data_IF_065140661529
#
_entry.id   IF_065140661529
#
_cell.length_a   1.000
_cell.length_b   1.000
_cell.length_c   1.000
_cell.angle_alpha   90.00
_cell.angle_beta   90.00
_cell.angle_gamma   90.00
#
_symmetry.space_group_name_H-M   'P 1'
#
loop_
_entity.id
_entity.type
_entity.pdbx_description
1 polymer ?
#
# COMPACT_ATOMS: atom_id res chain seq x y z
N UNK A 1 -21.80 5.19 17.53
CA UNK A 1 -20.39 4.72 16.77
C UNK A 1 -19.50 5.43 17.18
N UNK A 2 -18.35 5.58 16.86
CA UNK A 2 -17.54 6.12 16.98
C UNK A 2 -16.59 6.53 14.97
N UNK A 3 -16.86 7.12 14.66
CA UNK A 3 -15.69 7.11 13.18
C UNK A 3 -14.87 7.03 13.40
N UNK A 4 -13.73 6.73 12.75
CA UNK A 4 -12.61 6.21 13.26
C UNK A 4 -12.08 6.70 11.57
N UNK A 5 -11.13 8.41 12.12
CA UNK A 5 -10.76 9.66 11.39
C UNK A 5 -9.50 9.11 11.02
N UNK A 6 -9.51 8.46 9.50
CA UNK A 6 -8.26 7.70 9.54
C UNK A 6 -7.26 9.02 8.62
N UNK A 7 -5.83 8.43 8.49
CA UNK A 7 -5.29 9.90 8.17
C UNK A 7 -5.39 9.93 6.12
N UNK A 8 -5.76 10.97 5.65
CA UNK A 8 -6.35 11.49 4.34
C UNK A 8 -5.04 12.19 3.16
N UNK A 9 -4.88 11.87 2.21
CA UNK A 9 -3.98 12.52 1.71
C UNK A 9 -4.91 13.12 0.16
N UNK A 10 -5.04 14.48 0.56
CA UNK A 10 -5.64 15.06 -1.49
C UNK A 10 -4.71 14.84 -2.07
N UNK A 11 -3.65 14.92 -2.07
CA UNK A 11 -2.18 14.79 -2.99
C UNK A 11 -2.94 12.98 -3.41
N UNK A 12 -2.34 12.30 -3.09
CA UNK A 12 -3.00 10.57 -3.26
C UNK A 12 -3.91 10.41 -4.06
N UNK A 13 -5.42 11.05 -3.44
CA UNK A 13 -6.44 10.61 -4.46
C UNK A 13 -6.93 11.59 -5.10
N UNK A 14 -6.39 12.85 -5.83
CA UNK A 14 -6.29 13.01 -7.10
C UNK A 14 -5.12 12.02 -7.60
N UNK A 15 -3.96 11.58 -7.33
CA UNK A 15 -2.88 11.09 -8.25
C UNK A 15 -3.22 9.79 -8.66
N UNK A 16 -4.27 9.12 -7.48
CA UNK A 16 -4.59 7.78 -7.74
C UNK A 16 -4.91 7.43 -9.35
N UNK A 17 -5.62 7.46 -9.97
CA UNK A 17 -6.35 7.67 -11.30
C UNK A 17 -5.38 7.13 -12.50
N UNK A 18 -4.50 8.83 -12.33
CA UNK A 18 -3.18 8.75 -13.45
C UNK A 18 -2.13 7.55 -13.34
N UNK A 19 -2.31 7.11 -11.93
CA UNK A 19 -1.03 6.60 -11.25
C UNK A 19 -1.62 4.93 -12.15
N UNK A 20 -2.69 4.76 -11.48
CA UNK A 20 -3.20 3.46 -11.79
C UNK A 20 -2.99 3.16 -13.63
N UNK A 21 -2.85 4.01 -13.75
CA UNK A 21 -3.11 4.06 -15.68
C UNK A 21 -1.88 3.29 -16.20
N UNK A 22 -0.65 4.30 -15.63
CA UNK A 22 0.80 3.72 -15.45
C UNK A 22 1.02 2.37 -15.17
N UNK A 23 0.73 2.13 -13.70
CA UNK A 23 0.74 0.73 -13.52
C UNK A 23 0.47 0.06 -14.26
N UNK A 24 -1.32 -0.27 -15.21
CA UNK A 24 -1.78 -1.18 -16.16
C UNK A 24 -0.75 -1.47 -17.40
N UNK A 25 0.01 -0.27 -17.18
CA UNK A 25 0.86 -0.51 -18.36
C UNK A 25 1.88 -1.09 -18.42
N UNK A 26 2.37 -1.05 -17.00
CA UNK A 26 4.24 -1.72 -16.84
C UNK A 26 3.82 -2.89 -16.20
N UNK A 27 2.57 -3.44 -15.24
CA UNK A 27 2.56 -4.11 -14.84
C UNK A 27 1.65 -5.26 -15.54
N UNK A 28 2.52 -7.05 -15.15
CA UNK A 28 1.04 -8.10 -15.86
C UNK A 28 -0.02 -7.80 -15.09
N UNK A 29 -0.91 -8.60 -15.01
CA UNK A 29 -1.98 -8.63 -14.34
C UNK A 29 -2.08 -9.67 -13.26
N UNK A 30 -1.30 -10.29 -13.49
CA UNK A 30 -0.63 -10.63 -12.36
C UNK A 30 0.12 -10.54 -11.36
N UNK A 31 0.92 -9.77 -10.39
CA UNK A 31 2.28 -9.27 -10.08
C UNK A 31 2.34 -9.06 -8.36
N UNK A 32 3.26 -9.19 -7.94
CA UNK A 32 3.31 -9.05 -6.37
C UNK A 32 4.10 -8.06 -6.50
N UNK A 33 3.58 -6.93 -5.77
CA UNK A 33 4.18 -5.55 -5.64
C UNK A 33 4.28 -5.24 -3.83
N UNK A 34 5.58 -4.79 -3.95
CA UNK A 34 6.00 -4.08 -3.11
C UNK A 34 5.90 -2.20 -3.11
N UNK A 35 5.50 -2.02 -2.02
CA UNK A 35 5.27 -0.40 -2.25
C UNK A 35 5.89 0.02 -1.48
N UNK A 36 6.46 1.06 -1.29
CA UNK A 36 7.61 1.79 -0.16
C UNK A 36 6.96 3.37 -0.40
N UNK A 37 7.05 3.79 1.56
CA UNK A 37 6.30 4.40 2.03
C UNK A 37 4.79 4.70 1.68
N UNK A 38 3.90 3.58 1.96
CA UNK A 38 3.05 3.30 1.78
C UNK A 38 2.56 4.64 2.68
N UNK A 39 2.37 5.25 3.66
CA UNK A 39 1.75 6.57 3.96
C UNK A 39 0.62 6.29 4.64
N UNK A 40 -0.64 6.92 3.84
CA UNK A 40 -1.99 6.53 3.99
C UNK A 40 -2.61 4.95 4.25
N UNK A 41 -2.10 4.33 2.76
CA UNK A 41 -2.35 3.64 2.51
C UNK A 41 -3.47 3.80 1.44
N UNK A 42 -3.64 4.84 1.24
CA UNK A 42 -5.17 5.16 0.01
C UNK A 42 -4.61 4.26 -1.49
N UNK A 43 -3.20 4.77 -1.84
CA UNK A 43 -2.82 3.82 -2.88
C UNK A 43 -3.10 2.54 -3.16
N UNK A 44 -2.66 1.88 -1.92
CA UNK A 44 -2.47 0.18 -1.79
C UNK A 44 -3.84 -0.13 -1.62
N UNK A 45 -4.90 0.79 -1.40
CA UNK A 45 -6.53 0.34 -0.96
C UNK A 45 -6.77 0.37 -2.29
N UNK A 46 -6.70 1.67 -3.18
CA UNK A 46 -7.29 1.61 -4.47
C UNK A 46 -6.55 0.63 -5.28
N UNK A 47 -5.17 0.43 -5.75
CA UNK A 47 -4.77 -0.07 -6.70
C UNK A 47 -5.14 -1.34 -6.41
N UNK A 48 -5.14 -2.31 -5.11
CA UNK A 48 -5.54 -4.10 -4.79
C UNK A 48 -6.91 -3.85 -5.32
N UNK A 49 -8.07 -3.05 -4.97
CA UNK A 49 -9.00 -3.12 -5.29
C UNK A 49 -9.27 -2.90 -6.63
N UNK A 50 -8.66 -2.13 -7.09
CA UNK A 50 -8.68 -2.12 -8.80
C UNK A 50 -7.99 -3.22 -9.69
N UNK A 51 -7.31 -3.66 -9.06
CA UNK A 51 -6.43 -4.86 -9.76
C UNK A 51 -6.47 -6.04 -8.76
N UNK A 52 -7.45 -7.28 -9.26
CA UNK A 52 -7.13 -8.22 -7.92
C UNK A 52 -6.67 -9.31 -8.23
N UNK A 53 -5.61 -9.13 -9.24
CA UNK A 53 -4.32 -10.46 -9.50
C UNK A 53 -2.94 -9.81 -9.25
N UNK A 54 -3.32 -8.49 -8.55
CA UNK A 54 -2.40 -7.98 -7.80
C UNK A 54 -2.25 -7.71 -6.19
N UNK A 55 -0.70 -8.44 -5.87
CA UNK A 55 -0.73 -9.40 -4.59
C UNK A 55 0.07 -8.07 -3.99
N UNK A 56 -0.30 -7.68 -2.82
CA UNK A 56 0.47 -5.65 -2.19
C UNK A 56 1.01 -6.19 -1.16
N UNK A 57 1.97 -5.41 -1.00
CA UNK A 57 2.66 -5.69 0.14
C UNK A 57 3.02 -4.03 0.83
N UNK A 58 2.32 -3.41 1.62
CA UNK A 58 2.50 -2.11 1.72
C UNK A 58 3.47 -1.91 2.92
N UNK A 59 4.31 -0.78 2.78
CA UNK A 59 5.84 -0.69 4.02
C UNK A 59 5.78 0.69 4.27
N UNK A 60 5.92 0.92 5.80
CA UNK A 60 6.27 2.65 6.07
C UNK A 60 7.48 2.63 7.15
N UNK A 61 8.01 3.54 7.11
CA UNK A 61 9.13 4.32 7.71
C UNK A 61 8.63 4.02 9.23
N UNK A 62 7.32 4.72 9.43
CA UNK A 62 6.86 5.55 10.58
C UNK A 62 5.89 4.15 11.02
N UNK A 63 6.33 3.62 12.00
CA UNK A 63 5.83 3.00 12.85
C UNK A 63 4.09 3.06 13.20
N UNK A 64 4.00 4.40 13.37
CA UNK A 64 2.99 4.99 14.17
C UNK A 64 1.52 5.00 13.09
N UNK A 65 2.15 5.07 11.61
CA UNK A 65 1.34 4.86 10.39
C UNK A 65 0.80 3.56 10.22
N UNK A 66 1.43 2.58 10.75
CA UNK A 66 0.86 1.10 10.49
C UNK A 66 -0.46 0.66 10.69
N UNK A 67 -1.40 1.05 12.05
CA UNK A 67 -2.10 0.60 11.93
C UNK A 67 -3.38 1.01 11.36
N UNK A 68 -3.32 2.51 10.50
CA UNK A 68 -4.23 3.31 9.44
C UNK A 68 -3.68 2.50 8.21
N UNK A 69 -2.73 2.29 7.48
CA UNK A 69 -2.41 1.31 6.70
C UNK A 69 -3.37 0.29 6.72
N UNK A 70 -3.08 -0.27 7.74
CA UNK A 70 -3.97 -1.58 8.17
C UNK A 70 -5.75 -1.93 8.11
N UNK A 71 -6.09 -0.62 8.69
CA UNK A 71 -7.43 -0.48 8.89
C UNK A 71 -8.12 0.01 7.31
N UNK A 72 -7.32 0.30 6.60
CA UNK A 72 -7.67 0.80 5.04
C UNK A 72 -7.72 0.04 4.38
N UNK A 73 -6.99 -1.06 4.28
CA UNK A 73 -6.86 -2.27 3.84
C UNK A 73 -7.53 -3.49 4.04
N UNK A 74 -8.04 -3.25 5.30
CA UNK A 74 -9.06 -4.47 5.54
C UNK A 74 -10.26 -4.66 4.65
N UNK A 75 -10.41 -6.35 4.80
CA UNK A 75 -11.33 -6.89 4.23
C UNK A 75 -10.77 -6.94 2.41
N UNK A 76 -9.14 -6.49 2.06
CA UNK A 76 -8.47 -6.73 0.48
C UNK A 76 -7.81 -7.88 0.90
N UNK A 77 -8.00 -9.10 0.60
CA UNK A 77 -7.46 -10.71 1.02
C UNK A 77 -6.22 -10.33 0.25
N UNK A 78 -5.90 -9.82 -0.68
CA UNK A 78 -4.45 -9.60 -1.28
C UNK A 78 -3.76 -8.64 -0.96
N UNK A 79 -4.41 -7.64 0.11
CA UNK A 79 -3.29 -6.75 0.65
C UNK A 79 -2.53 -7.97 1.74
N UNK A 80 -1.41 -7.88 1.95
CA UNK A 80 -0.38 -8.02 2.98
C UNK A 80 -0.42 -7.38 4.49
N UNK A 81 -0.09 -7.78 5.52
CA UNK A 81 -0.45 -6.76 6.93
C UNK A 81 1.16 -5.78 6.34
N UNK A 82 0.86 -4.34 6.71
CA UNK A 82 2.09 -3.93 6.55
C UNK A 82 3.30 -3.67 7.21
N UNK A 83 4.32 -3.61 6.79
CA UNK A 83 5.67 -3.68 7.52
C UNK A 83 6.11 -2.74 7.62
N UNK A 84 7.12 -2.61 8.67
CA UNK A 84 7.80 -1.62 8.94
C UNK A 84 9.16 -1.67 8.14
N UNK A 85 9.09 -0.54 7.70
CA UNK A 85 10.02 -0.63 6.64
C UNK A 85 11.32 0.85 6.38
N UNK A 86 12.07 0.88 6.62
CA UNK A 86 13.49 2.13 6.33
C UNK A 86 14.19 1.68 5.15
N UNK A 87 13.84 2.51 4.15
CA UNK A 87 14.72 2.17 3.10
C UNK A 87 16.23 2.28 3.24
N UNK A 88 16.83 3.08 3.89
CA UNK A 88 17.59 3.70 4.63
C UNK A 88 18.78 2.87 5.18
N UNK A 89 18.11 1.81 5.91
CA UNK A 89 18.74 1.12 6.95
C UNK A 89 18.65 -0.12 5.92
N UNK A 90 19.85 -0.80 5.91
CA UNK A 90 20.27 -1.99 5.34
C UNK A 90 20.32 -3.19 6.45
N UNK A 91 20.13 -4.34 6.14
CA UNK A 91 19.79 -4.92 4.80
C UNK A 91 18.44 -5.11 4.79
N UNK A 92 17.46 -4.43 3.97
CA UNK A 92 16.03 -4.30 4.24
C UNK A 92 15.18 -5.16 3.25
N UNK A 93 16.01 -5.55 2.30
CA UNK A 93 15.64 -6.87 1.58
C UNK A 93 14.95 -8.11 2.31
N UNK A 94 16.10 -8.15 3.15
CA UNK A 94 16.36 -9.92 4.03
C UNK A 94 15.04 -9.67 5.14
N UNK A 95 14.45 -8.50 5.53
CA UNK A 95 13.02 -8.53 6.40
C UNK A 95 11.57 -8.79 5.67
N UNK A 96 11.88 -8.76 3.89
CA UNK A 96 10.94 -8.94 3.68
C UNK A 96 10.48 -10.16 2.50
N UNK A 97 9.76 -11.10 2.87
CA UNK A 97 9.21 -12.34 2.28
C UNK A 97 7.99 -12.04 1.21
N UNK A 98 8.47 -11.84 0.05
CA UNK A 98 7.19 -11.93 -0.37
C UNK A 98 7.02 -13.03 -1.84
#
# INVERSE_FOLDING_TARGET
MTAVNLPFSAAAERNRGPILEVLRQVLPAQAVVLEVASGSGQHAAHFAAAQPGWSWQPTEADAAALPAIAARCAGLAQVRSPLLLDVLAAPWLSLIHI
#
